data_IF_987990934107
#
_entry.id   IF_987990934107
#
_cell.length_a   1.000
_cell.length_b   1.000
_cell.length_c   1.000
_cell.angle_alpha   90.00
_cell.angle_beta   90.00
_cell.angle_gamma   90.00
#
_symmetry.space_group_name_H-M   'P 1'
#
loop_
_entity.id
_entity.type
_entity.pdbx_description
1 polymer ?
#
# COMPACT_ATOMS: atom_id res chain seq x y z
N UNK A 1 -27.36 30.09 29.19
CA UNK A 1 -27.15 30.08 27.88
C UNK A 1 -27.91 29.04 26.81
N UNK A 2 -29.28 29.76 26.24
CA UNK A 2 -29.90 28.99 25.61
C UNK A 2 -29.70 28.50 24.16
N UNK A 3 -29.56 27.17 23.63
CA UNK A 3 -29.04 26.80 22.30
C UNK A 3 -29.76 27.05 21.60
N UNK A 4 -30.06 28.69 20.90
CA UNK A 4 -30.45 29.32 19.54
C UNK A 4 -29.66 29.71 19.09
N UNK A 5 -29.00 29.56 18.06
CA UNK A 5 -28.62 30.09 16.62
C UNK A 5 -27.46 29.49 15.68
N UNK A 6 -27.74 28.43 15.26
CA UNK A 6 -26.95 27.78 14.34
C UNK A 6 -27.04 28.84 13.24
N UNK A 7 -26.59 29.53 12.85
CA UNK A 7 -26.57 30.31 11.46
C UNK A 7 -26.95 29.91 10.65
N UNK A 8 -27.89 30.30 10.06
CA UNK A 8 -28.51 30.06 8.38
C UNK A 8 -27.29 29.84 7.69
N UNK A 9 -26.79 28.76 7.20
CA UNK A 9 -25.40 28.50 6.16
C UNK A 9 -26.14 28.64 4.63
N UNK A 10 -26.05 30.04 4.45
CA UNK A 10 -26.31 30.95 3.27
C UNK A 10 -25.68 29.99 2.37
N UNK A 11 -26.82 29.38 1.32
CA UNK A 11 -26.15 28.28 0.21
C UNK A 11 -25.81 29.58 -0.66
N UNK A 12 -24.18 28.80 -1.13
CA UNK A 12 -23.88 29.62 -1.87
C UNK A 12 -24.46 29.06 -3.01
N UNK A 13 -24.91 30.50 -4.25
CA UNK A 13 -25.20 30.92 -5.15
C UNK A 13 -25.13 30.01 -6.67
N UNK A 14 -26.38 28.81 -6.50
CA UNK A 14 -26.18 27.51 -7.41
C UNK A 14 -26.44 28.28 -8.65
N UNK A 15 -25.90 27.64 -9.75
CA UNK A 15 -26.04 28.38 -11.11
C UNK A 15 -27.54 28.32 -11.84
N UNK A 16 -28.16 29.60 -12.30
CA UNK A 16 -29.69 29.42 -12.22
C UNK A 16 -30.22 28.00 -13.53
N UNK A 17 -29.53 27.68 -13.81
CA UNK A 17 -30.14 26.24 -14.79
C UNK A 17 -29.17 24.80 -14.34
N UNK A 18 -29.57 24.03 -13.70
CA UNK A 18 -28.98 23.05 -13.33
C UNK A 18 -29.46 21.64 -13.62
N UNK A 19 -28.83 20.64 -14.35
CA UNK A 19 -29.74 19.62 -14.67
C UNK A 19 -30.36 18.56 -13.94
N UNK A 20 -31.35 18.19 -13.59
CA UNK A 20 -31.80 17.40 -12.50
C UNK A 20 -31.06 16.17 -12.13
N UNK A 21 -30.02 15.56 -12.55
CA UNK A 21 -29.39 14.59 -12.18
C UNK A 21 -27.86 15.32 -11.64
N UNK A 22 -27.40 16.78 -11.66
CA UNK A 22 -27.00 17.37 -10.97
C UNK A 22 -27.34 17.57 -9.87
N UNK A 23 -28.81 18.51 -10.01
CA UNK A 23 -29.20 18.89 -8.68
C UNK A 23 -29.35 17.88 -7.27
N UNK A 24 -30.05 16.89 -8.05
CA UNK A 24 -29.72 15.42 -6.83
C UNK A 24 -27.93 14.57 -6.47
N UNK A 25 -27.01 14.94 -7.28
CA UNK A 25 -26.13 14.14 -7.03
C UNK A 25 -25.71 15.82 -5.96
N UNK A 26 -25.33 16.93 -6.42
CA UNK A 26 -25.46 17.75 -5.46
C UNK A 26 -26.32 18.00 -4.08
N UNK A 27 -27.49 17.43 -3.55
CA UNK A 27 -28.06 17.17 -2.61
C UNK A 27 -27.77 15.93 -1.74
N UNK A 28 -27.29 14.51 -2.79
CA UNK A 28 -27.00 13.59 -2.43
C UNK A 28 -25.39 13.90 -1.65
N UNK A 29 -24.49 14.49 -2.28
CA UNK A 29 -23.34 15.00 -1.59
C UNK A 29 -23.59 15.72 0.16
N UNK A 30 -24.41 16.66 -0.16
CA UNK A 30 -24.66 17.11 1.21
C UNK A 30 -25.45 16.88 2.30
N UNK A 31 -26.01 15.51 1.58
CA UNK A 31 -26.77 15.05 2.88
C UNK A 31 -26.15 13.59 3.46
N UNK A 32 -24.74 13.05 2.61
CA UNK A 32 -23.54 12.01 2.97
C UNK A 32 -23.02 12.87 3.80
N UNK A 33 -22.44 13.88 3.63
CA UNK A 33 -21.67 14.43 4.61
C UNK A 33 -22.54 14.96 6.32
N UNK A 34 -23.61 15.41 6.03
CA UNK A 34 -23.99 15.90 6.95
C UNK A 34 -24.22 14.41 7.99
N UNK A 35 -25.40 13.35 7.59
CA UNK A 35 -25.34 12.54 8.13
C UNK A 35 -24.29 11.70 8.57
N UNK A 36 -22.93 11.47 7.96
CA UNK A 36 -21.83 10.93 8.31
C UNK A 36 -21.10 12.08 9.54
N UNK A 37 -21.39 12.95 9.49
CA UNK A 37 -20.93 13.84 10.61
C UNK A 37 -21.84 13.60 11.94
N UNK A 38 -23.39 13.48 11.43
CA UNK A 38 -24.37 13.78 12.50
C UNK A 38 -24.25 12.00 13.52
N UNK A 39 -24.25 10.89 12.23
CA UNK A 39 -24.30 9.51 12.96
C UNK A 39 -22.67 9.19 13.82
N UNK A 40 -21.29 10.26 13.05
CA UNK A 40 -20.75 10.23 14.12
C UNK A 40 -20.39 10.68 15.56
N UNK A 41 -21.35 11.96 15.62
CA UNK A 41 -21.57 12.88 17.12
C UNK A 41 -22.33 11.90 17.93
N UNK A 42 -23.23 11.14 17.54
CA UNK A 42 -24.72 10.53 17.97
C UNK A 42 -23.55 9.33 18.12
N UNK A 43 -23.04 8.40 17.52
CA UNK A 43 -22.13 7.54 17.84
C UNK A 43 -20.73 7.38 18.06
N UNK A 44 -19.79 7.80 18.71
CA UNK A 44 -18.45 8.27 19.39
C UNK A 44 -18.01 7.36 18.92
N UNK A 45 -16.71 6.95 18.85
CA UNK A 45 -15.80 5.87 19.15
C UNK A 45 -16.10 5.78 20.24
N UNK A 46 -15.64 4.34 20.85
CA UNK A 46 -14.75 3.83 22.35
C UNK A 46 -13.42 3.66 22.00
N UNK A 47 -12.50 4.64 22.61
CA UNK A 47 -10.69 4.66 22.30
C UNK A 47 -10.14 3.09 22.72
N UNK A 48 -10.85 2.22 23.85
CA UNK A 48 -10.68 1.05 24.77
C UNK A 48 -10.74 0.27 23.76
N UNK A 49 -12.26 -0.06 22.96
CA UNK A 49 -12.36 -1.06 22.10
C UNK A 49 -11.58 -0.69 20.65
N UNK A 50 -11.59 0.08 20.23
CA UNK A 50 -10.67 0.71 19.09
C UNK A 50 -9.20 -0.07 19.61
N UNK A 51 -8.67 0.41 20.54
CA UNK A 51 -7.13 -0.11 21.20
C UNK A 51 -7.24 -1.74 21.19
N UNK A 52 -8.16 -2.31 21.90
CA UNK A 52 -8.28 -4.03 22.16
C UNK A 52 -8.54 -4.55 20.48
N UNK A 53 -9.16 -3.71 19.62
CA UNK A 53 -9.57 -4.35 18.28
C UNK A 53 -7.89 -4.12 17.01
N UNK A 54 -7.31 -3.33 17.61
CA UNK A 54 -5.90 -2.82 16.56
C UNK A 54 -5.04 -3.80 17.47
N UNK A 55 -5.06 -4.28 19.21
CA UNK A 55 -4.09 -4.88 19.08
C UNK A 55 -4.48 -6.98 18.84
N UNK A 56 -5.53 -6.78 18.79
CA UNK A 56 -5.86 -8.18 18.28
C UNK A 56 -5.44 -8.62 16.99
N UNK A 57 -5.88 -7.30 15.64
CA UNK A 57 -5.39 -7.24 14.70
C UNK A 57 -4.63 -7.13 14.19
N UNK A 58 -3.45 -6.85 15.13
CA UNK A 58 -1.64 -6.16 14.59
C UNK A 58 -1.34 -8.05 15.22
N UNK A 59 -1.62 -8.80 15.96
CA UNK A 59 -1.31 -10.15 16.56
C UNK A 59 -1.80 -11.18 15.41
N UNK A 60 -2.20 -10.71 14.52
CA UNK A 60 -2.58 -11.85 13.51
C UNK A 60 -1.67 -11.98 12.52
N UNK A 61 -0.91 -13.23 12.13
CA UNK A 61 0.42 -13.23 10.80
C UNK A 61 0.07 -12.60 9.53
N UNK A 62 -1.23 -12.69 9.32
CA UNK A 62 -1.81 -12.54 7.63
C UNK A 62 -2.13 -10.61 7.65
N UNK A 63 -1.85 -9.90 8.49
CA UNK A 63 -1.71 -8.87 9.01
C UNK A 63 -0.04 -8.36 9.13
N UNK A 64 0.04 -8.30 9.76
CA UNK A 64 1.46 -8.63 10.40
C UNK A 64 2.44 -8.57 9.02
N UNK A 65 2.38 -9.60 8.24
CA UNK A 65 2.96 -10.23 6.79
C UNK A 65 3.05 -8.88 5.52
N UNK A 66 1.79 -8.26 6.03
CA UNK A 66 1.64 -6.85 4.51
C UNK A 66 1.65 -5.41 5.46
N UNK A 67 1.90 -5.43 7.18
CA UNK A 67 2.00 -4.50 7.72
C UNK A 67 3.38 -3.80 7.39
N UNK A 68 4.12 -3.91 6.68
CA UNK A 68 5.51 -2.85 6.21
C UNK A 68 6.03 -3.37 5.18
N UNK A 69 5.98 -1.78 3.99
CA UNK A 69 6.44 -2.15 3.11
C UNK A 69 8.28 -2.11 3.21
N UNK A 70 9.29 -2.50 1.77
CA UNK A 70 10.43 -2.01 2.18
C UNK A 70 10.72 -2.26 0.49
N UNK A 71 11.43 -1.52 0.35
CA UNK A 71 12.37 -1.39 -1.27
C UNK A 71 13.71 -0.79 -1.10
N UNK A 72 14.64 -0.96 -1.80
CA UNK A 72 16.02 -0.52 -2.36
C UNK A 72 15.98 0.85 -2.74
N UNK A 73 16.65 1.76 -2.26
CA UNK A 73 16.83 3.70 -2.83
C UNK A 73 18.27 4.11 -2.23
N UNK A 74 18.91 4.47 -3.18
CA UNK A 74 20.32 4.89 -3.03
C UNK A 74 21.15 3.98 -2.50
N UNK A 75 21.15 2.92 -2.14
CA UNK A 75 21.93 1.85 -1.75
C UNK A 75 21.66 1.47 -0.08
N UNK A 76 20.59 2.31 0.19
CA UNK A 76 19.89 1.73 1.75
C UNK A 76 18.60 1.01 1.18
N UNK A 77 17.80 0.67 2.72
CA UNK A 77 16.80 -0.13 2.44
C UNK A 77 15.77 0.61 3.35
N UNK A 78 14.70 1.53 2.48
CA UNK A 78 13.59 2.38 2.85
C UNK A 78 13.17 1.18 3.38
N UNK A 79 12.17 1.17 5.01
CA UNK A 79 11.00 0.90 5.24
C UNK A 79 9.99 1.32 6.00
N UNK A 80 9.10 0.93 5.92
CA UNK A 80 8.01 2.02 7.16
C UNK A 80 6.40 1.13 6.74
N UNK A 81 5.58 1.37 7.75
CA UNK A 81 4.35 1.07 8.12
C UNK A 81 3.42 0.97 6.46
N UNK A 82 2.66 0.37 6.04
CA UNK A 82 1.96 -0.09 4.84
C UNK A 82 1.16 0.71 4.42
N UNK A 83 0.66 0.62 3.49
CA UNK A 83 -1.14 0.52 3.14
C UNK A 83 -2.15 -0.22 4.17
N UNK A 84 -1.71 -1.62 3.90
CA UNK A 84 -3.08 -1.91 4.67
C UNK A 84 -2.73 -2.16 6.13
N UNK A 85 -1.49 -2.18 7.03
CA UNK A 85 -1.43 -1.20 8.05
C UNK A 85 -2.32 -0.24 8.42
N UNK A 86 -2.32 0.98 7.37
CA UNK A 86 -2.94 2.42 7.27
C UNK A 86 -4.42 1.70 7.79
N UNK A 87 -5.09 1.19 6.69
CA UNK A 87 -6.58 1.15 6.37
C UNK A 87 -7.01 -0.01 7.66
N UNK A 88 -6.27 -1.02 7.47
CA UNK A 88 -6.75 -1.63 9.29
C UNK A 88 -6.73 -0.49 10.37
N UNK A 89 -5.53 0.07 10.58
CA UNK A 89 -6.06 1.49 11.56
C UNK A 89 -7.39 2.03 11.67
N UNK A 90 -7.29 2.74 10.41
CA UNK A 90 -8.42 3.35 9.73
C UNK A 90 -9.84 2.40 10.85
N UNK A 91 -9.89 1.62 10.14
CA UNK A 91 -11.12 0.64 10.36
C UNK A 91 -11.41 0.29 12.00
N UNK A 92 -10.30 0.06 12.75
CA UNK A 92 -10.25 -0.19 14.05
C UNK A 92 -10.84 0.93 14.57
N UNK A 93 -10.31 2.14 14.48
CA UNK A 93 -10.19 3.66 15.31
C UNK A 93 -11.99 3.89 14.62
N UNK A 94 -12.22 2.95 13.78
CA UNK A 94 -14.20 3.85 13.58
C UNK A 94 -13.45 5.30 12.97
N UNK A 95 -15.08 5.77 12.60
CA UNK A 95 -15.26 7.13 12.24
C UNK A 95 -14.67 7.80 11.42
N UNK A 96 -13.95 7.03 10.67
CA UNK A 96 -12.59 7.64 9.39
C UNK A 96 -13.00 7.24 7.67
N UNK A 97 -13.14 8.16 7.32
CA UNK A 97 -13.27 8.33 5.68
C UNK A 97 -12.22 8.39 5.65
N UNK A 98 -11.83 7.46 3.99
CA UNK A 98 -10.58 7.52 3.50
C UNK A 98 -11.06 7.02 1.93
N UNK A 99 -10.18 8.41 1.03
CA UNK A 99 -10.53 7.21 -0.33
C UNK A 99 -9.35 7.84 -1.38
N UNK A 100 -8.81 7.47 -2.23
CA UNK A 100 -8.30 8.09 -3.80
C UNK A 100 -9.60 7.95 -4.59
N UNK A 101 -9.37 9.53 -5.35
CA UNK A 101 -10.09 10.10 -6.53
C UNK A 101 -9.46 10.31 -7.86
N UNK A 102 -9.08 9.31 -9.23
CA UNK A 102 -8.84 10.25 -10.06
C UNK A 102 -10.00 11.52 -10.08
N UNK A 103 -9.37 12.48 -10.31
CA UNK A 103 -10.35 13.92 -10.77
C UNK A 103 -10.26 14.21 -12.35
N UNK A 104 -9.19 13.90 -12.75
CA UNK A 104 -8.87 13.86 -13.88
C UNK A 104 -8.17 13.04 -14.70
N UNK A 105 -8.23 12.68 -15.74
CA UNK A 105 -7.20 11.67 -16.74
C UNK A 105 -7.12 12.45 -18.25
N UNK A 106 -6.09 12.63 -18.43
CA UNK A 106 -5.42 12.88 -19.49
C UNK A 106 -4.26 12.20 -20.10
N UNK A 107 -5.08 11.67 -21.57
CA UNK A 107 -4.09 10.90 -22.37
C UNK A 107 -3.09 11.13 -23.34
N UNK A 108 -3.75 12.54 -23.59
CA UNK A 108 -2.86 13.10 -24.72
C UNK A 108 -1.83 13.88 -23.92
N UNK A 109 -1.65 14.59 -22.69
CA UNK A 109 -0.50 14.93 -22.18
C UNK A 109 0.11 13.71 -21.18
N UNK A 110 -0.56 12.42 -20.69
CA UNK A 110 0.19 11.56 -20.65
C UNK A 110 0.12 11.36 -18.77
N UNK A 111 -0.83 12.08 -18.59
CA UNK A 111 -1.13 12.35 -16.60
C UNK A 111 -2.32 11.77 -16.31
N UNK A 112 -2.32 11.79 -15.05
CA UNK A 112 -3.70 11.62 -14.24
C UNK A 112 -3.77 12.63 -13.07
N UNK A 113 -4.83 13.02 -13.06
CA UNK A 113 -4.75 14.32 -11.97
C UNK A 113 -5.24 13.07 -10.62
N UNK A 114 -5.02 12.78 -9.44
CA UNK A 114 -5.26 12.09 -8.21
C UNK A 114 -6.03 12.87 -6.96
N UNK A 115 -6.52 12.64 -6.76
CA UNK A 115 -6.35 13.10 -5.41
C UNK A 115 -6.74 11.94 -4.36
N UNK A 116 -5.98 12.03 -2.96
CA UNK A 116 -5.97 11.07 -1.85
C UNK A 116 -6.76 12.24 -0.16
N UNK A 117 -7.48 11.45 0.57
CA UNK A 117 -8.01 11.91 1.44
C UNK A 117 -8.34 11.10 2.94
N UNK A 118 -8.46 12.08 4.01
CA UNK A 118 -8.67 10.75 4.92
C UNK A 118 -9.37 12.28 5.76
N UNK A 119 -10.71 11.86 6.40
CA UNK A 119 -11.41 12.09 7.77
C UNK A 119 -11.66 11.70 8.96
N UNK A 120 -11.00 11.50 9.86
CA UNK A 120 -11.82 11.69 11.04
C UNK A 120 -13.24 12.36 11.12
N UNK A 121 -14.03 12.13 10.84
CA UNK A 121 -15.32 12.77 11.03
C UNK A 121 -15.78 13.04 12.64
N UNK A 122 -15.50 12.42 13.40
CA UNK A 122 -15.69 12.47 14.86
C UNK A 122 -14.80 13.74 15.63
N UNK A 123 -13.94 13.79 15.42
CA UNK A 123 -13.04 14.96 15.32
C UNK A 123 -12.62 15.96 14.61
N UNK A 124 -13.95 15.56 13.51
CA UNK A 124 -13.34 16.98 12.30
C UNK A 124 -11.71 17.22 11.69
N UNK A 125 -10.90 16.48 12.41
CA UNK A 125 -9.61 16.48 11.13
C UNK A 125 -9.60 15.73 10.19
N UNK A 126 -9.21 16.90 9.04
CA UNK A 126 -9.13 16.40 7.59
C UNK A 126 -7.90 16.96 6.76
N UNK A 127 -7.35 15.72 6.32
CA UNK A 127 -6.28 15.83 5.12
C UNK A 127 -6.54 15.66 3.95
N UNK A 128 -6.05 16.15 2.91
CA UNK A 128 -6.05 15.44 1.06
C UNK A 128 -4.63 16.34 0.40
N UNK A 129 -4.68 15.25 -0.35
CA UNK A 129 -3.91 16.20 -1.21
C UNK A 129 -4.20 15.58 -2.78
N UNK A 130 -3.90 16.58 -3.64
CA UNK A 130 -4.27 16.67 -4.77
C UNK A 130 -2.58 16.90 -5.55
N UNK A 131 -2.35 15.65 -6.52
CA UNK A 131 -1.45 15.03 -7.43
C UNK A 131 -1.44 14.71 -8.63
N UNK A 132 -0.67 15.32 -9.67
CA UNK A 132 -0.23 14.44 -10.76
C UNK A 132 0.58 13.45 -11.01
N UNK A 133 0.14 12.51 -11.29
CA UNK A 133 0.79 10.92 -11.64
C UNK A 133 0.86 10.94 -13.16
N UNK A 134 2.35 11.24 -13.81
CA UNK A 134 2.45 10.88 -14.68
C UNK A 134 2.29 9.44 -14.96
N UNK A 135 1.63 9.20 -16.66
CA UNK A 135 1.98 8.17 -17.30
C UNK A 135 3.13 7.25 -17.65
N UNK A 136 3.72 7.57 -16.79
CA UNK A 136 5.76 6.97 -17.16
C UNK A 136 5.61 5.98 -15.74
N UNK A 137 7.05 5.20 -16.03
CA UNK A 137 7.93 4.36 -15.29
C UNK A 137 9.25 4.68 -15.12
N UNK A 138 10.09 5.14 -14.36
CA UNK A 138 10.93 5.01 -13.96
C UNK A 138 11.95 3.67 -14.09
N UNK A 139 13.00 3.42 -15.41
CA UNK A 139 13.67 2.37 -15.84
C UNK A 139 15.16 2.07 -15.77
N UNK A 140 15.88 1.44 -15.72
CA UNK A 140 17.47 1.55 -15.93
C UNK A 140 17.54 2.03 -17.26
N UNK A 141 17.88 3.74 -17.58
CA UNK A 141 17.78 3.58 -19.10
C UNK A 141 17.13 4.93 -19.06
N UNK A 142 16.10 5.74 -18.48
CA UNK A 142 15.34 6.37 -18.73
C UNK A 142 13.95 6.41 -18.10
N UNK A 143 13.34 7.32 -18.40
CA UNK A 143 11.70 7.03 -17.96
C UNK A 143 10.95 6.74 -18.79
N UNK A 144 9.90 5.44 -19.45
CA UNK A 144 9.66 4.61 -19.89
C UNK A 144 8.13 5.13 -19.71
N UNK A 145 7.52 5.53 -20.96
CA UNK A 145 6.07 6.18 -20.85
C UNK A 145 5.36 4.84 -21.43
N UNK A 146 4.17 4.51 -20.59
CA UNK A 146 3.16 3.70 -20.12
C UNK A 146 1.95 4.05 -21.02
N UNK A 147 1.65 3.10 -22.17
CA UNK A 147 0.59 3.49 -22.87
C UNK A 147 -0.49 2.25 -22.65
N UNK A 148 -0.49 1.58 -22.11
CA UNK A 148 -1.06 0.11 -21.62
C UNK A 148 -2.48 1.00 -20.67
N UNK A 149 -3.59 0.89 -21.19
CA UNK A 149 -4.59 1.21 -19.76
C UNK A 149 -4.13 0.43 -18.77
N UNK A 150 -3.70 -0.84 -18.29
CA UNK A 150 -3.65 -1.58 -17.48
C UNK A 150 -2.06 -1.02 -16.94
N UNK A 151 -1.42 -0.58 -17.09
CA UNK A 151 0.16 -0.12 -16.59
C UNK A 151 -0.35 0.88 -16.12
N UNK A 152 -1.10 2.07 -16.61
CA UNK A 152 -1.49 3.08 -16.03
C UNK A 152 -2.14 3.38 -14.51
N UNK A 153 -3.45 2.08 -15.02
CA UNK A 153 -4.40 1.87 -13.85
C UNK A 153 -3.49 1.53 -12.53
N UNK A 154 -2.23 0.66 -12.80
CA UNK A 154 -1.31 0.54 -11.35
C UNK A 154 -0.42 1.29 -11.41
N UNK A 155 0.39 2.25 -12.13
CA UNK A 155 0.93 3.21 -11.84
C UNK A 155 0.12 4.36 -10.74
N UNK A 156 -1.07 4.46 -11.15
CA UNK A 156 -2.23 5.51 -10.35
C UNK A 156 -2.61 5.09 -9.30
N UNK A 157 -2.75 3.49 -9.15
CA UNK A 157 -3.20 3.05 -7.81
C UNK A 157 -1.46 2.97 -6.90
N UNK A 158 -1.03 2.61 -7.68
CA UNK A 158 0.23 2.46 -6.37
C UNK A 158 0.81 3.98 -6.23
N UNK A 159 0.98 4.89 -6.67
CA UNK A 159 1.20 6.36 -6.38
C UNK A 159 -0.32 6.73 -5.43
N UNK A 160 -1.50 6.70 -5.79
CA UNK A 160 -2.21 6.83 -4.80
C UNK A 160 -2.61 6.02 -3.32
N UNK A 161 -2.26 5.00 -3.47
CA UNK A 161 -1.76 4.20 -2.03
C UNK A 161 -0.92 4.60 -1.42
N UNK A 162 0.09 5.12 -1.05
CA UNK A 162 0.94 5.52 -0.86
C UNK A 162 0.62 7.18 -0.13
N UNK A 163 -0.08 7.86 -0.67
CA UNK A 163 -0.53 8.84 -0.32
C UNK A 163 -1.62 9.23 0.52
N UNK A 164 -2.62 8.25 0.24
CA UNK A 164 -3.59 7.47 0.86
C UNK A 164 -3.63 6.89 2.59
N UNK A 165 -2.31 6.07 2.22
CA UNK A 165 -1.47 5.80 3.60
C UNK A 165 -1.25 6.88 4.23
N UNK A 166 -0.44 8.07 3.68
CA UNK A 166 0.07 9.05 4.61
C UNK A 166 -1.21 9.79 5.21
N UNK A 167 -1.87 10.18 4.41
CA UNK A 167 -3.44 10.80 4.58
C UNK A 167 -3.85 9.72 5.90
N UNK A 168 -3.95 8.91 5.98
CA UNK A 168 -4.66 7.93 6.72
C UNK A 168 -3.41 8.55 8.21
N UNK A 169 -2.66 8.07 8.26
CA UNK A 169 -1.47 8.36 9.28
C UNK A 169 -1.96 9.51 9.76
N UNK A 170 -1.94 10.61 9.25
CA UNK A 170 -2.01 12.22 9.50
C UNK A 170 -2.92 12.42 10.52
N UNK A 171 -4.39 11.82 10.83
CA UNK A 171 -5.44 12.05 11.49
C UNK A 171 -5.52 10.85 12.51
N UNK A 172 -5.03 9.55 12.04
CA UNK A 172 -4.56 8.83 13.54
C UNK A 172 -3.52 9.41 14.78
N UNK A 173 -3.83 9.06 16.17
CA UNK A 173 -2.74 9.60 16.89
C UNK A 173 -1.41 8.76 16.68
N UNK A 174 -0.60 9.23 17.26
CA UNK A 174 0.91 9.13 16.16
C UNK A 174 0.92 7.16 17.51
N UNK A 175 0.75 7.45 18.92
CA UNK A 175 1.29 6.33 19.75
C UNK A 175 0.39 5.09 19.06
N UNK A 176 -0.99 5.01 18.79
CA UNK A 176 -1.73 4.13 18.37
C UNK A 176 -1.53 3.60 16.76
N UNK A 177 -0.19 4.52 16.25
CA UNK A 177 0.17 4.06 14.88
C UNK A 177 1.77 3.32 15.49
N UNK A 178 2.29 3.35 16.82
CA UNK A 178 3.48 3.10 17.05
C UNK A 178 3.28 1.67 18.10
N UNK A 179 2.16 1.33 18.23
CA UNK A 179 2.14 0.55 19.32
C UNK A 179 1.45 -0.36 17.97
N UNK A 180 0.69 -0.48 16.94
CA UNK A 180 0.42 -1.46 16.07
C UNK A 180 1.90 -1.97 15.35
N UNK A 181 2.72 -1.00 14.92
CA UNK A 181 4.03 -1.16 14.52
C UNK A 181 4.68 -2.18 15.23
N UNK A 182 4.71 -2.04 16.67
CA UNK A 182 5.15 -3.00 17.60
C UNK A 182 5.23 -4.33 17.46
N UNK A 183 3.50 -4.26 17.70
CA UNK A 183 2.75 -5.28 17.89
C UNK A 183 2.83 -6.49 16.40
N UNK A 184 2.97 -5.58 15.06
CA UNK A 184 2.87 -6.37 14.04
C UNK A 184 4.49 -7.15 13.80
N UNK A 185 5.54 -6.12 14.29
CA UNK A 185 6.70 -6.67 14.35
C UNK A 185 7.18 -7.73 15.48
N UNK A 186 6.80 -7.72 16.31
CA UNK A 186 6.66 -8.70 17.78
C UNK A 186 5.59 -9.64 16.76
N UNK A 187 4.77 -9.93 16.57
CA UNK A 187 4.11 -10.70 15.56
C UNK A 187 5.08 -11.78 14.39
N UNK A 188 5.99 -10.93 13.82
CA UNK A 188 6.61 -11.34 12.71
C UNK A 188 7.97 -12.20 13.49
N UNK A 189 8.46 -11.08 14.82
CA UNK A 189 9.56 -11.94 15.41
C UNK A 189 9.35 -13.37 15.44
N UNK A 190 7.92 -13.42 16.46
CA UNK A 190 7.61 -14.58 16.62
C UNK A 190 7.22 -15.70 15.69
N UNK A 191 6.68 -15.94 14.96
CA UNK A 191 7.06 -16.33 13.40
C UNK A 191 6.16 -17.79 13.72
N UNK A 192 5.06 -17.79 14.69
CA UNK A 192 4.43 -18.91 15.40
C UNK A 192 5.49 -20.19 16.24
N UNK A 193 5.82 -19.08 16.66
CA UNK A 193 7.35 -19.99 17.13
C UNK A 193 8.21 -20.55 16.52
N UNK A 194 8.29 -20.18 15.30
CA UNK A 194 9.16 -20.92 14.23
C UNK A 194 10.62 -20.30 14.52
N UNK A 195 11.97 -20.86 14.72
CA UNK A 195 13.21 -19.72 14.71
C UNK A 195 13.24 -19.76 13.06
N UNK A 196 14.05 -18.37 13.33
CA UNK A 196 14.32 -17.27 11.77
C UNK A 196 14.54 -18.54 10.70
N UNK A 197 15.91 -18.99 11.25
CA UNK A 197 16.74 -20.14 10.39
C UNK A 197 16.00 -21.35 9.38
N UNK A 198 14.84 -21.82 10.34
CA UNK A 198 14.19 -22.89 10.07
C UNK A 198 13.19 -22.16 8.96
N UNK A 199 12.64 -21.16 9.24
CA UNK A 199 11.60 -20.21 8.43
C UNK A 199 12.06 -20.08 7.22
N UNK A 200 13.72 -19.19 6.65
CA UNK A 200 14.26 -19.16 5.82
C UNK A 200 14.48 -20.40 5.17
N UNK A 201 14.74 -21.36 5.56
CA UNK A 201 14.80 -22.98 4.87
C UNK A 201 13.50 -23.66 4.32
N UNK A 202 12.28 -23.41 4.94
CA UNK A 202 11.32 -23.71 4.41
C UNK A 202 10.67 -22.63 3.78
N UNK A 203 11.13 -21.52 3.30
CA UNK A 203 10.70 -20.40 2.24
C UNK A 203 11.58 -20.73 0.53
N UNK A 204 13.07 -21.06 1.08
CA UNK A 204 13.34 -21.38 0.14
C UNK A 204 12.90 -23.03 -0.67
N UNK A 205 12.97 -23.66 0.55
CA UNK A 205 12.32 -24.90 -0.21
C UNK A 205 10.97 -24.98 -1.32
N UNK A 206 10.51 -23.83 -0.53
CA UNK A 206 8.97 -23.92 -1.42
C UNK A 206 8.94 -22.75 -2.32
N UNK A 207 9.89 -22.20 -2.53
CA UNK A 207 10.43 -21.76 -3.95
C UNK A 207 11.44 -22.47 -5.10
N UNK A 208 11.90 -23.34 -4.45
CA UNK A 208 12.71 -24.27 -5.34
C UNK A 208 11.27 -25.63 -5.86
N UNK A 209 10.45 -25.68 -5.18
CA UNK A 209 9.37 -26.14 -5.99
C UNK A 209 8.76 -25.42 -7.22
N UNK A 210 9.06 -24.22 -7.48
CA UNK A 210 8.30 -23.49 -8.13
C UNK A 210 9.51 -23.14 -8.79
N UNK A 211 11.09 -23.59 -9.45
CA UNK A 211 11.70 -23.75 -10.09
C UNK A 211 12.63 -21.77 -9.93
N UNK A 212 12.43 -21.60 -8.65
CA UNK A 212 13.10 -20.23 -8.26
C UNK A 212 14.49 -20.90 -7.47
N UNK A 213 15.68 -20.53 -8.04
CA UNK A 213 16.74 -21.04 -7.09
C UNK A 213 17.08 -19.73 -5.87
N UNK A 214 17.58 -19.87 -4.91
CA UNK A 214 18.13 -19.23 -3.94
C UNK A 214 18.90 -17.64 -4.30
N UNK A 215 19.45 -18.13 -5.22
CA UNK A 215 20.67 -17.08 -6.34
C UNK A 215 19.04 -16.28 -6.48
N UNK A 216 18.08 -16.50 -7.49
CA UNK A 216 17.66 -15.69 -8.01
C UNK A 216 16.68 -14.46 -6.71
N UNK A 217 16.54 -15.43 -5.39
CA UNK A 217 15.62 -14.83 -4.31
C UNK A 217 16.48 -14.12 -3.94
N UNK A 218 17.54 -13.86 -3.38
CA UNK A 218 18.79 -13.20 -3.14
C UNK A 218 18.61 -11.84 -4.14
N UNK A 219 18.91 -11.91 -5.06
CA UNK A 219 18.64 -11.01 -6.05
C UNK A 219 17.91 -9.92 -6.11
N UNK A 220 16.24 -10.77 -6.06
CA UNK A 220 15.05 -10.12 -5.63
C UNK A 220 15.29 -9.11 -4.05
N UNK A 221 15.30 -9.57 -3.37
CA UNK A 221 15.74 -9.08 -1.70
C UNK A 221 17.11 -8.24 -1.74
N UNK A 222 18.27 -8.25 -2.66
CA UNK A 222 19.57 -7.53 -2.60
C UNK A 222 19.87 -7.81 -1.90
N UNK A 223 20.07 -9.17 -1.12
CA UNK A 223 20.99 -9.59 0.31
C UNK A 223 20.94 -10.87 0.09
N UNK A 224 22.29 -11.64 0.64
CA UNK A 224 22.42 -13.14 0.83
C UNK A 224 21.37 -13.32 2.21
N UNK A 225 21.36 -14.66 1.90
CA UNK A 225 20.24 -15.95 3.06
C UNK A 225 20.78 -15.80 4.08
N UNK A 226 21.89 -15.62 4.14
CA UNK A 226 22.33 -15.22 5.91
C UNK A 226 22.19 -14.21 6.53
N UNK A 227 21.77 -13.05 5.66
CA UNK A 227 21.40 -11.38 6.07
C UNK A 227 19.92 -11.54 5.69
N UNK A 228 19.09 -12.68 5.63
CA UNK A 228 17.55 -12.47 5.85
C UNK A 228 17.08 -12.05 7.01
N UNK A 229 16.10 -11.41 7.51
CA UNK A 229 15.40 -10.78 8.55
C UNK A 229 13.59 -11.39 8.42
N UNK A 230 12.94 -11.63 9.52
CA UNK A 230 11.54 -11.55 9.57
C UNK A 230 10.88 -11.37 8.55
N UNK A 231 11.16 -10.02 8.13
CA UNK A 231 10.43 -8.86 7.07
C UNK A 231 10.77 -9.67 5.98
N UNK A 232 11.84 -10.71 5.42
CA UNK A 232 12.35 -10.43 4.78
C UNK A 232 11.55 -11.86 4.27
N UNK A 233 11.02 -13.16 4.93
CA UNK A 233 10.43 -14.19 5.32
C UNK A 233 8.94 -13.80 4.80
N UNK A 234 8.96 -12.94 5.80
CA UNK A 234 7.37 -12.16 5.26
C UNK A 234 6.61 -12.15 3.71
N UNK A 235 7.44 -11.30 3.73
CA UNK A 235 7.53 -10.57 2.04
C UNK A 235 7.52 -11.91 0.92
N UNK A 236 8.36 -12.78 1.59
CA UNK A 236 8.49 -14.57 0.51
C UNK A 236 7.19 -14.98 0.83
N UNK A 237 6.57 -15.03 1.91
CA UNK A 237 5.29 -15.74 1.85
C UNK A 237 4.31 -14.92 1.50
N UNK A 238 3.99 -13.67 1.32
CA UNK A 238 3.09 -13.10 0.69
C UNK A 238 3.24 -13.56 -1.22
N UNK A 239 4.71 -13.28 -1.44
CA UNK A 239 4.47 -13.89 -2.81
C UNK A 239 4.39 -14.84 -3.35
N UNK A 240 4.72 -15.89 -2.39
CA UNK A 240 4.52 -17.25 -2.77
C UNK A 240 2.52 -17.64 -2.52
N UNK A 241 1.68 -16.48 -1.50
CA UNK A 241 0.72 -16.95 -1.63
C UNK A 241 -0.13 -16.22 -3.46
N UNK A 242 0.07 -15.29 -3.62
CA UNK A 242 0.26 -14.72 -5.20
C UNK A 242 0.50 -15.32 -6.08
N UNK A 243 1.60 -16.24 -6.16
CA UNK A 243 1.89 -17.33 -7.18
C UNK A 243 1.07 -18.09 -7.03
N UNK A 244 0.80 -18.77 -6.40
CA UNK A 244 -0.09 -20.20 -5.52
C UNK A 244 -1.58 -19.72 -6.28
N UNK A 245 -1.85 -18.20 -6.05
CA UNK A 245 -3.43 -17.75 -6.16
C UNK A 245 -3.58 -17.63 -7.90
N UNK A 246 -2.51 -17.52 -8.94
CA UNK A 246 -2.60 -17.17 -9.75
C UNK A 246 -2.46 -15.72 -10.31
N UNK A 247 -2.10 -15.07 -9.45
CA UNK A 247 -1.99 -13.35 -9.14
C UNK A 247 -1.27 -12.63 -10.14
N UNK A 248 -0.15 -13.27 -9.71
CA UNK A 248 1.44 -13.15 -10.38
C UNK A 248 2.35 -14.11 -10.96
N UNK A 249 2.96 -13.90 -11.93
CA UNK A 249 3.71 -15.16 -12.64
C UNK A 249 5.06 -15.00 -11.61
N UNK A 250 5.84 -16.32 -11.90
CA UNK A 250 7.17 -16.40 -10.71
C UNK A 250 8.27 -15.69 -11.71
N UNK A 251 7.81 -15.84 -12.97
CA UNK A 251 8.59 -14.96 -13.97
C UNK A 251 8.97 -13.32 -13.59
N UNK A 252 7.45 -12.85 -13.49
CA UNK A 252 7.45 -11.50 -12.89
C UNK A 252 8.06 -10.81 -11.47
N UNK A 253 7.90 -11.96 -10.82
CA UNK A 253 8.57 -11.72 -9.34
C UNK A 253 9.81 -11.93 -9.24
N UNK A 254 9.82 -12.79 -9.90
CA UNK A 254 11.70 -13.75 -9.72
C UNK A 254 12.37 -13.32 -11.28
N UNK A 255 12.61 -12.53 -12.14
CA UNK A 255 12.60 -12.43 -13.46
C UNK A 255 14.28 -13.54 -13.64
N UNK A 256 14.29 -14.11 -14.65
CA UNK A 256 15.50 -15.20 -15.03
C UNK A 256 17.15 -14.17 -15.12
N UNK A 257 17.82 -14.46 -14.70
CA UNK A 257 18.90 -14.10 -14.55
C UNK A 257 19.07 -13.65 -15.86
N UNK A 258 19.49 -12.41 -16.49
CA UNK A 258 20.18 -12.54 -18.02
C UNK A 258 21.24 -13.15 -18.41
N UNK A 259 21.12 -14.11 -18.96
CA UNK A 259 22.44 -14.47 -19.69
C UNK A 259 23.07 -13.66 -20.59
N UNK A 260 24.19 -13.18 -20.40
CA UNK A 260 25.11 -12.63 -21.07
C UNK A 260 25.79 -12.56 -22.08
N UNK A 261 25.47 -12.39 -23.46
CA UNK A 261 26.13 -13.02 -24.56
C UNK A 261 27.93 -14.09 -24.52
N UNK A 262 28.25 -12.69 -23.52
CA UNK A 262 29.66 -13.56 -23.13
C UNK A 262 30.19 -14.70 -22.36
N UNK A 263 28.81 -15.41 -21.52
CA UNK A 263 28.66 -16.42 -20.73
C UNK A 263 28.07 -17.62 -21.77
N UNK A 264 27.83 -17.66 -23.11
CA UNK A 264 27.70 -18.77 -24.11
C UNK A 264 29.21 -19.03 -24.91
N UNK A 265 29.80 -17.99 -25.08
CA UNK A 265 31.28 -18.10 -26.08
C UNK A 265 32.33 -18.85 -25.27
N UNK A 266 32.27 -18.68 -23.72
CA UNK A 266 33.28 -18.96 -22.57
C UNK A 266 33.64 -20.54 -22.84
N UNK A 267 32.91 -21.46 -23.13
CA UNK A 267 32.78 -22.86 -23.42
C UNK A 267 33.26 -23.45 -24.43
N UNK A 268 34.55 -23.18 -25.36
CA UNK A 268 35.68 -23.82 -26.10
C UNK A 268 36.64 -23.86 -24.80
N UNK A 269 37.32 -25.33 -25.06
CA UNK A 269 38.31 -25.51 -24.76
C UNK A 269 39.91 -25.09 -25.77
N UNK A 270 40.54 -24.17 -25.50
CA UNK A 270 41.72 -23.98 -25.46
C UNK A 270 42.67 -25.19 -25.99
N UNK A 271 42.70 -26.26 -26.67
CA UNK A 271 43.28 -27.17 -26.59
C UNK A 271 44.82 -26.74 -27.23
N UNK A 272 46.22 -27.09 -26.74
CA UNK A 272 47.69 -26.51 -26.74
C UNK A 272 48.50 -27.56 -27.62
N UNK A 273 48.67 -27.10 -28.59
CA UNK A 273 50.39 -27.51 -29.04
C UNK A 273 50.55 -26.92 -29.47
N UNK A 274 51.94 -26.77 -28.83
CA UNK A 274 53.78 -26.79 -29.39
C UNK A 274 54.61 -26.47 -28.03
#
# INVERSE_FOLDING_TARGET
MTYQDIERTTPVAAPARIGQGTAVEQSRAVAEVQAAIVVAQQCPRDITAAVAEMRQSCTQPYLAERAFFRFPRAGQTVSGPSVHLARELARCWGNVQYGLAELRRDDEYGESEMQAFAWDVQKNSRTSSTFIVPHKRDQNGGPKALTGMRDIYENNANNGARRVREAIFAILPPWFVEEAKELCARTLRDGGGKPLNIRIADAVKAFEGLGVTADRIETKLGRLTGKWTEHDVAQLQVIYRSVQQGEVSVDDEFPAPRVTADEITGGAPAGGEA
#
